data_IF_068400496562
#
_entry.id   IF_068400496562
#
_cell.length_a   1.000
_cell.length_b   1.000
_cell.length_c   1.000
_cell.angle_alpha   90.00
_cell.angle_beta   90.00
_cell.angle_gamma   90.00
#
_symmetry.space_group_name_H-M   'P 1'
#
loop_
_entity.id
_entity.type
_entity.pdbx_description
1 polymer ?
#
# COMPACT_ATOMS: atom_id res chain seq x y z
N UNK A 1 10.34 9.45 7.24
CA UNK A 1 9.33 8.35 6.17
C UNK A 1 8.58 9.51 5.71
N UNK A 2 7.71 10.31 6.05
CA UNK A 2 6.98 11.59 5.43
C UNK A 2 7.58 12.55 4.14
N UNK A 3 8.99 12.98 4.71
CA UNK A 3 9.70 13.11 3.71
C UNK A 3 9.70 12.80 2.57
N UNK A 4 10.16 11.37 2.28
CA UNK A 4 10.38 10.59 1.16
C UNK A 4 8.98 10.40 0.79
N UNK A 5 8.00 10.35 0.74
CA UNK A 5 6.90 9.81 0.36
C UNK A 5 6.13 11.74 0.14
N UNK A 6 6.64 12.49 0.17
CA UNK A 6 6.58 14.08 -0.12
C UNK A 6 7.35 14.16 -1.36
N UNK A 7 8.72 13.52 -1.75
CA UNK A 7 9.42 13.69 -3.05
C UNK A 7 8.86 13.02 -3.98
N UNK A 8 8.50 12.05 -4.05
CA UNK A 8 7.83 11.28 -5.08
C UNK A 8 9.03 10.51 -5.30
N UNK A 9 10.18 9.92 -4.85
CA UNK A 9 11.27 8.87 -4.93
C UNK A 9 10.72 7.79 -4.60
N UNK A 10 10.60 6.38 -5.56
CA UNK A 10 10.28 5.17 -5.63
C UNK A 10 10.73 4.36 -4.87
N UNK A 11 11.96 4.43 -4.69
CA UNK A 11 12.95 3.84 -3.87
C UNK A 11 12.60 3.53 -2.31
N UNK A 12 12.68 5.52 -1.65
CA UNK A 12 12.42 5.87 -0.73
C UNK A 12 10.78 5.22 -0.44
N UNK A 13 9.78 6.03 -1.22
CA UNK A 13 8.49 5.35 -1.14
C UNK A 13 8.02 4.01 -0.66
N UNK A 14 8.75 2.94 -1.60
CA UNK A 14 9.28 1.45 -1.21
C UNK A 14 8.98 1.10 0.23
N UNK A 15 9.74 1.79 1.11
CA UNK A 15 9.88 1.55 2.85
C UNK A 15 9.09 1.70 3.19
N UNK A 16 7.42 2.35 2.43
CA UNK A 16 6.63 2.51 3.34
C UNK A 16 5.56 1.44 2.93
N UNK A 17 5.52 -0.06 2.53
CA UNK A 17 5.06 -0.58 1.58
C UNK A 17 5.75 -2.45 2.31
N UNK A 18 4.48 -2.84 2.43
CA UNK A 18 4.97 -4.49 2.55
C UNK A 18 4.79 -5.11 1.29
N UNK A 19 6.12 -5.88 0.86
CA UNK A 19 6.04 -6.60 -0.81
C UNK A 19 6.24 -8.26 -0.44
N UNK A 20 5.35 -8.87 -1.22
CA UNK A 20 4.51 -8.21 -2.19
C UNK A 20 3.43 -7.24 -2.29
N UNK A 21 3.60 -6.01 -2.43
CA UNK A 21 2.24 -5.41 -2.22
C UNK A 21 1.13 -5.96 -2.99
N UNK A 22 -0.12 -5.67 -2.09
CA UNK A 22 -1.48 -6.48 -2.85
C UNK A 22 -2.41 -5.45 -3.59
N UNK A 23 -2.72 -5.58 -4.59
CA UNK A 23 -3.90 -4.40 -5.75
C UNK A 23 -4.68 -5.11 -5.19
N UNK A 24 -5.87 -4.62 -4.99
CA UNK A 24 -7.37 -5.07 -4.80
C UNK A 24 -7.97 -5.00 -5.72
N UNK A 25 -8.97 -5.83 -6.46
CA UNK A 25 -10.11 -5.39 -7.48
C UNK A 25 -11.11 -4.96 -6.98
N UNK A 26 -11.86 -4.33 -7.52
CA UNK A 26 -13.56 -3.72 -6.69
C UNK A 26 -14.21 -4.80 -6.93
N UNK A 27 -13.96 -6.36 -8.02
CA UNK A 27 -14.98 -7.13 -7.98
C UNK A 27 -14.28 -8.11 -6.56
N UNK A 28 -15.63 -8.75 -6.10
CA UNK A 28 -15.93 -9.36 -4.75
C UNK A 28 -14.54 -10.71 -5.59
N UNK A 29 -13.70 -11.68 -4.97
CA UNK A 29 -13.52 -12.91 -4.99
C UNK A 29 -12.58 -12.87 -6.27
N UNK A 30 -12.44 -11.63 -6.78
CA UNK A 30 -11.03 -11.63 -7.65
C UNK A 30 -9.94 -11.50 -6.55
N UNK A 31 -8.62 -12.62 -7.08
CA UNK A 31 -7.17 -12.80 -6.56
C UNK A 31 -6.17 -11.56 -6.44
N UNK A 32 -5.78 -10.84 -5.36
CA UNK A 32 -5.52 -9.69 -5.22
C UNK A 32 -3.95 -9.32 -6.07
N UNK A 33 -3.96 -8.81 -7.03
CA UNK A 33 -2.71 -8.54 -7.71
C UNK A 33 -1.24 -8.11 -7.22
N UNK A 34 0.02 -8.82 -7.02
CA UNK A 34 1.08 -9.06 -6.24
C UNK A 34 1.96 -8.16 -6.57
N UNK A 35 2.33 -7.20 -6.23
CA UNK A 35 3.11 -6.46 -7.07
C UNK A 35 4.65 -6.63 -6.25
N UNK A 36 5.71 -7.10 -7.24
CA UNK A 36 6.99 -6.92 -6.17
C UNK A 36 7.40 -5.73 -5.86
N UNK A 37 8.82 -5.52 -5.23
CA UNK A 37 9.64 -4.18 -5.14
C UNK A 37 10.12 -3.25 -6.34
N UNK A 38 10.58 -4.38 -7.37
CA UNK A 38 11.15 -3.96 -8.99
C UNK A 38 9.80 -3.77 -9.68
N UNK A 39 9.03 -3.97 -9.59
CA UNK A 39 7.99 -3.59 -10.84
C UNK A 39 7.04 -2.38 -9.84
N UNK A 40 6.83 -2.50 -8.47
CA UNK A 40 6.21 -1.51 -7.70
C UNK A 40 7.64 -0.04 -8.11
N UNK A 41 8.81 0.22 -8.32
CA UNK A 41 9.77 1.35 -8.45
C UNK A 41 10.05 1.50 -9.76
N UNK A 42 9.22 0.47 -10.93
CA UNK A 42 9.10 0.78 -12.30
C UNK A 42 7.85 1.44 -12.88
N UNK A 43 7.15 1.19 -11.94
CA UNK A 43 5.72 1.48 -12.41
C UNK A 43 4.96 2.61 -11.26
N UNK A 44 5.95 3.27 -10.33
CA UNK A 44 5.39 3.74 -9.11
C UNK A 44 4.63 5.25 -10.16
N UNK A 45 5.00 5.67 -10.68
CA UNK A 45 4.06 6.67 -11.56
C UNK A 45 2.66 6.29 -12.03
N UNK A 46 2.73 4.60 -12.51
CA UNK A 46 1.68 4.41 -13.28
C UNK A 46 1.01 4.15 -12.45
N UNK A 47 1.12 3.62 -10.73
CA UNK A 47 0.48 2.85 -9.67
C UNK A 47 -0.30 4.43 -8.99
N UNK A 48 0.68 5.51 -8.99
CA UNK A 48 0.06 5.99 -7.96
C UNK A 48 -0.48 7.85 -8.63
N UNK A 49 0.17 7.99 -10.21
CA UNK A 49 -0.30 9.11 -10.46
C UNK A 49 -0.45 10.31 -10.30
N UNK A 50 -0.59 11.95 -10.75
CA UNK A 50 -0.17 12.98 -9.81
C UNK A 50 -1.76 13.08 -8.79
N UNK A 51 -2.65 12.25 -8.89
CA UNK A 51 -3.75 13.05 -8.30
C UNK A 51 -4.10 11.57 -7.04
N UNK A 52 -3.15 10.37 -6.63
CA UNK A 52 -3.62 9.98 -5.21
C UNK A 52 -3.94 10.77 -4.51
N UNK A 53 -4.97 11.09 -4.12
CA UNK A 53 -6.07 11.44 -2.71
C UNK A 53 -4.75 10.82 -1.74
N UNK A 54 -4.60 9.11 -1.30
CA UNK A 54 -4.01 9.36 -0.06
C UNK A 54 -2.63 9.93 -0.31
N UNK A 55 -1.22 10.28 -0.95
CA UNK A 55 -0.67 10.89 -1.40
C UNK A 55 -0.64 12.31 -0.52
N UNK A 56 -1.71 12.76 -1.02
CA UNK A 56 -2.26 14.08 -0.52
C UNK A 56 -3.01 13.95 0.94
N UNK A 57 -3.34 13.04 1.11
CA UNK A 57 -3.73 13.21 2.09
C UNK A 57 -2.13 12.45 3.19
N UNK A 58 -1.58 11.79 2.97
CA UNK A 58 -0.07 11.60 3.77
C UNK A 58 0.51 12.87 3.41
N UNK A 59 0.80 13.80 2.84
CA UNK A 59 1.16 14.85 3.06
C UNK A 59 1.32 16.18 3.89
N UNK A 60 -0.51 15.87 3.71
CA UNK A 60 -1.63 17.00 5.14
C UNK A 60 -1.76 16.15 6.36
N UNK A 61 -1.38 14.32 6.48
CA UNK A 61 -1.31 14.05 8.02
C UNK A 61 0.05 14.53 8.96
N UNK A 62 -0.71 14.97 10.06
CA UNK A 62 -0.05 15.60 11.05
C UNK A 62 0.87 14.21 11.78
N UNK A 63 -0.17 13.40 11.84
CA UNK A 63 0.58 11.85 12.80
C UNK A 63 -0.42 11.48 14.50
N UNK A 64 -1.20 12.68 14.34
CA UNK A 64 -2.06 12.78 15.70
C UNK A 64 -3.05 11.64 14.70
N UNK A 65 -3.85 11.68 13.99
CA UNK A 65 -5.16 11.16 13.76
C UNK A 65 -5.23 9.58 14.51
N UNK A 66 -6.66 9.84 14.86
CA UNK A 66 -7.28 8.52 15.44
C UNK A 66 -7.62 7.37 15.03
N UNK A 67 -7.09 6.34 14.84
CA UNK A 67 -7.06 5.11 13.91
C UNK A 67 -8.15 4.59 14.87
N UNK A 68 -8.88 4.01 14.90
CA UNK A 68 -9.78 2.93 15.44
C UNK A 68 -9.40 1.78 16.41
N UNK A 69 -10.03 0.91 16.80
CA UNK A 69 -9.62 -0.17 17.80
C UNK A 69 -8.92 -0.96 16.54
N UNK A 70 -7.73 -1.24 16.83
CA UNK A 70 -6.70 -2.09 16.60
C UNK A 70 -6.84 -3.48 17.16
N UNK A 71 -6.71 -4.80 16.41
CA UNK A 71 -7.17 -5.99 16.74
C UNK A 71 -5.44 -6.72 16.93
N UNK A 72 -4.38 -6.34 17.66
CA UNK A 72 -3.52 -6.93 18.14
C UNK A 72 -3.75 -8.25 18.12
N UNK A 73 -2.27 -8.74 18.01
CA UNK A 73 -2.02 -10.41 18.99
C UNK A 73 -0.85 -10.67 19.32
N UNK A 74 -0.97 -10.09 20.52
CA UNK A 74 -0.23 -9.84 21.59
C UNK A 74 1.07 -11.24 21.58
N UNK A 75 0.39 -12.26 21.68
CA UNK A 75 1.20 -13.78 21.94
C UNK A 75 2.08 -13.86 20.24
N UNK A 76 1.69 -13.25 19.03
CA UNK A 76 2.23 -13.45 17.98
C UNK A 76 2.35 -12.15 17.63
N UNK A 77 3.18 -11.09 18.09
CA UNK A 77 3.27 -9.75 18.28
C UNK A 77 2.69 -9.24 16.70
N UNK A 78 2.05 -9.56 16.28
CA UNK A 78 1.20 -8.94 15.25
C UNK A 78 -0.06 -8.58 15.27
N UNK A 79 -0.91 -7.74 14.40
CA UNK A 79 -2.02 -7.74 13.64
C UNK A 79 -2.78 -8.84 13.56
N UNK A 80 -3.74 -9.06 14.23
CA UNK A 80 -4.81 -10.16 13.79
C UNK A 80 -5.55 -9.80 12.42
N UNK A 81 -5.92 -8.34 11.92
CA UNK A 81 -6.41 -7.76 10.88
C UNK A 81 -5.96 -6.58 9.98
N UNK A 82 -5.53 -6.40 9.17
CA UNK A 82 -5.03 -5.03 8.38
C UNK A 82 -5.75 -3.94 8.94
N UNK A 83 -4.98 -2.90 9.11
CA UNK A 83 -6.08 -2.06 9.35
C UNK A 83 -6.41 -1.60 8.16
N UNK A 84 -7.70 -0.44 8.02
CA UNK A 84 -7.99 -0.10 6.43
C UNK A 84 -8.38 1.40 7.46
N UNK A 85 -7.48 2.19 5.98
CA UNK A 85 -7.85 3.81 5.87
C UNK A 85 -8.10 4.18 4.48
N UNK A 86 -9.30 4.24 4.57
CA UNK A 86 -9.74 4.83 2.72
C UNK A 86 -9.60 3.80 2.27
N UNK A 87 -8.77 3.38 1.05
CA UNK A 87 -8.28 2.16 0.13
C UNK A 87 -7.33 1.79 0.51
N UNK A 88 -6.35 1.86 1.48
CA UNK A 88 -5.20 1.49 1.93
C UNK A 88 -5.32 0.50 3.42
N UNK A 89 -4.96 -0.64 2.93
CA UNK A 89 -4.81 -1.73 4.74
C UNK A 89 -3.34 -2.08 5.21
N UNK A 90 -2.94 -1.14 6.28
CA UNK A 90 -2.08 -1.27 6.84
C UNK A 90 -1.78 -2.28 7.50
N UNK A 91 -0.37 -3.13 7.75
CA UNK A 91 0.43 -3.61 8.89
C UNK A 91 0.95 -3.54 9.44
N UNK A 92 1.75 -4.03 11.06
CA UNK A 92 2.86 -3.14 11.70
C UNK A 92 3.68 -4.15 11.45
N UNK A 93 5.17 -4.07 11.09
CA UNK A 93 6.30 -4.72 11.02
C UNK A 93 7.30 -4.39 12.26
N UNK A 94 7.54 -5.03 13.38
CA UNK A 94 8.48 -4.71 14.40
C UNK A 94 9.80 -3.46 14.24
N UNK A 95 10.55 -3.52 12.81
CA UNK A 95 11.58 -3.24 12.74
C UNK A 95 10.82 -2.10 11.73
N UNK A 96 10.12 -1.69 11.07
CA UNK A 96 9.84 -0.90 9.75
C UNK A 96 8.87 -0.34 10.37
N UNK A 97 7.87 -0.67 11.39
CA UNK A 97 6.81 -0.27 12.00
C UNK A 97 5.59 0.03 11.10
N UNK A 98 4.45 1.01 10.43
CA UNK A 98 3.46 0.80 9.89
C UNK A 98 3.84 0.96 8.61
N UNK A 99 3.29 -0.35 7.89
CA UNK A 99 3.74 -0.54 6.51
C UNK A 99 2.16 -0.77 5.51
N UNK A 100 1.88 -0.20 4.52
CA UNK A 100 1.21 -0.42 3.77
C UNK A 100 1.09 -2.31 3.01
N UNK A 101 -0.11 -2.91 3.28
CA UNK A 101 0.26 -3.90 3.02
C UNK A 101 -0.90 -4.43 1.70
N UNK A 102 -1.67 -3.47 1.39
CA UNK A 102 -3.01 -3.78 0.37
C UNK A 102 -3.59 -1.97 -0.24
N UNK A 103 -3.46 -2.32 -1.30
CA UNK A 103 -4.28 -0.59 -1.80
C UNK A 103 -5.34 -1.36 -2.68
N UNK A 104 -6.45 -0.59 -2.23
CA UNK A 104 -7.79 -0.86 -3.27
C UNK A 104 -7.76 0.29 -4.13
N UNK A 105 -7.37 -0.02 -5.63
CA UNK A 105 -7.25 0.53 -6.58
C UNK A 105 -7.92 -0.02 -8.13
N UNK A 106 -9.45 -0.38 -8.34
CA UNK A 106 -9.61 -1.35 -8.83
C UNK A 106 -9.43 -0.78 -10.87
N UNK A 107 -8.96 0.54 -11.11
CA UNK A 107 -8.66 0.92 -12.27
C UNK A 107 -7.12 0.70 -12.55
N UNK A 108 -6.34 0.39 -11.60
CA UNK A 108 -4.76 0.06 -11.84
C UNK A 108 -4.67 -1.50 -11.59
N UNK A 109 -5.42 -2.00 -11.05
CA UNK A 109 -5.96 -3.50 -10.96
C UNK A 109 -6.33 -3.96 -12.40
N UNK A 110 -7.28 -3.47 -13.41
CA UNK A 110 -7.29 -3.84 -14.33
C UNK A 110 -6.15 -3.62 -15.40
N UNK A 111 -5.24 -2.33 -15.44
CA UNK A 111 -4.36 -2.17 -16.50
C UNK A 111 -3.10 -3.61 -16.09
N UNK A 112 -3.18 -4.07 -14.92
CA UNK A 112 -2.61 -4.92 -15.03
C UNK A 112 -2.85 -6.37 -14.51
N UNK A 113 -4.22 -6.44 -14.83
CA UNK A 113 -4.77 -8.11 -14.97
C UNK A 113 -4.60 -8.36 -15.74
N UNK A 114 -4.29 -8.14 -16.95
CA UNK A 114 -4.18 -8.24 -18.72
C UNK A 114 -2.20 -8.79 -18.51
N UNK A 115 -1.57 -9.20 -17.88
CA UNK A 115 -0.64 -9.92 -17.91
C UNK A 115 0.57 -9.58 -18.36
N UNK A 116 0.41 -8.17 -18.81
CA UNK A 116 1.23 -7.31 -19.79
C UNK A 116 2.67 -6.64 -18.80
N UNK A 117 2.61 -6.60 -17.44
CA UNK A 117 3.46 -6.10 -16.56
C UNK A 117 4.91 -7.06 -15.85
N UNK A 118 6.15 -6.82 -15.96
CA UNK A 118 6.54 -7.67 -15.46
C UNK A 118 6.51 -7.71 -14.28
N UNK A 119 6.48 -8.98 -13.19
CA UNK A 119 6.79 -8.95 -11.42
C UNK A 119 5.61 -8.35 -11.49
N UNK A 120 4.19 -8.14 -11.67
CA UNK A 120 2.73 -8.28 -11.30
C UNK A 120 2.24 -9.30 -11.76
N UNK A 121 1.24 -10.36 -10.43
CA UNK A 121 0.91 -11.11 -10.87
C UNK A 121 -0.67 -11.86 -9.69
#
# INVERSE_FOLDING_TARGET
MRAAALLDEPGASARLYRFPLQMLSAFKGDRPLRVSRAAFNEHYAELFGPNMEFRQNLKNASGGEYFGRIDFDDKACRLKWPVRVYDYNFTYDQKAGWLVQSIYMPEAYGLFKDGTTAGIR
#
